data_IF_698621482653
#
_entry.id   IF_698621482653
#
_cell.length_a   1.000
_cell.length_b   1.000
_cell.length_c   1.000
_cell.angle_alpha   90.00
_cell.angle_beta   90.00
_cell.angle_gamma   90.00
#
_symmetry.space_group_name_H-M   'P 1'
#
loop_
_entity.id
_entity.type
_entity.pdbx_description
1 polymer ?
#
# COMPACT_ATOMS: atom_id res chain seq x y z
N UNK A 1 14.46 -33.82 31.24
CA UNK A 1 14.28 -32.10 31.49
C UNK A 1 15.47 -32.12 29.83
N UNK A 2 14.64 -32.25 28.82
CA UNK A 2 15.86 -32.28 26.97
C UNK A 2 15.39 -31.34 26.71
N UNK A 3 15.48 -29.74 26.73
CA UNK A 3 15.10 -28.82 26.36
C UNK A 3 15.54 -29.02 24.58
N UNK A 4 14.50 -28.98 23.79
CA UNK A 4 14.05 -29.30 22.27
C UNK A 4 14.32 -27.36 21.52
N UNK A 5 15.81 -27.40 21.17
CA UNK A 5 16.33 -26.20 20.40
C UNK A 5 15.81 -26.07 19.16
N UNK A 6 14.74 -25.48 18.89
CA UNK A 6 14.46 -25.07 17.48
C UNK A 6 15.33 -24.26 17.02
N UNK A 7 16.35 -24.99 16.00
CA UNK A 7 16.94 -24.46 15.20
C UNK A 7 16.25 -23.94 13.73
N UNK A 8 15.92 -23.02 14.15
CA UNK A 8 15.70 -21.69 12.95
C UNK A 8 17.38 -22.12 11.60
N UNK A 9 16.43 -22.93 10.95
CA UNK A 9 17.19 -22.87 9.62
C UNK A 9 17.48 -22.08 8.81
N UNK A 10 18.68 -21.12 9.07
CA UNK A 10 19.10 -20.67 7.68
C UNK A 10 18.80 -20.58 6.58
N UNK A 11 18.29 -19.98 5.35
CA UNK A 11 18.34 -20.50 4.13
C UNK A 11 19.51 -20.44 3.32
N UNK A 12 20.07 -21.84 2.72
CA UNK A 12 20.97 -22.00 2.36
C UNK A 12 20.70 -21.13 0.61
N UNK A 13 21.93 -20.16 1.15
CA UNK A 13 22.65 -19.34 -0.05
C UNK A 13 22.86 -20.14 -1.33
N UNK A 14 21.99 -20.03 -2.62
CA UNK A 14 22.62 -20.66 -3.97
C UNK A 14 24.41 -20.17 -4.05
N UNK A 15 24.81 -21.13 -4.29
CA UNK A 15 26.28 -21.22 -4.87
C UNK A 15 26.67 -20.56 -6.25
N UNK A 16 27.71 -20.28 -5.85
CA UNK A 16 28.68 -19.68 -7.14
C UNK A 16 28.35 -19.33 -8.29
N UNK A 17 27.71 -20.37 -9.04
CA UNK A 17 27.18 -20.80 -10.21
C UNK A 17 25.66 -21.02 -10.97
N UNK A 18 24.92 -20.54 -10.07
CA UNK A 18 23.67 -20.15 -10.10
C UNK A 18 23.58 -19.89 -11.63
N UNK A 19 22.80 -20.84 -12.05
CA UNK A 19 22.20 -20.37 -13.43
C UNK A 19 21.24 -19.04 -13.20
N UNK A 20 21.49 -18.20 -14.45
CA UNK A 20 20.78 -17.39 -14.81
C UNK A 20 19.31 -18.09 -15.86
N UNK A 21 18.00 -17.62 -15.41
CA UNK A 21 16.86 -17.61 -15.89
C UNK A 21 16.48 -17.03 -16.59
N UNK A 22 15.42 -16.84 -17.00
CA UNK A 22 14.64 -16.28 -17.73
C UNK A 22 13.00 -16.70 -17.70
N UNK A 23 11.95 -15.81 -17.22
CA UNK A 23 10.37 -16.24 -17.13
C UNK A 23 9.73 -16.23 -18.86
N UNK A 24 9.66 -17.12 -18.92
CA UNK A 24 8.54 -17.44 -20.25
C UNK A 24 7.56 -16.65 -21.00
N UNK A 25 6.64 -16.31 -20.08
CA UNK A 25 5.26 -15.03 -20.48
C UNK A 25 6.07 -14.05 -19.76
N UNK A 26 7.22 -14.08 -19.28
CA UNK A 26 7.48 -12.27 -18.49
C UNK A 26 8.88 -11.81 -18.68
N UNK A 27 8.70 -11.44 -20.00
CA UNK A 27 10.44 -11.35 -20.68
C UNK A 27 10.48 -9.84 -19.95
N UNK A 28 9.77 -8.88 -19.75
CA UNK A 28 10.17 -7.69 -19.03
C UNK A 28 10.56 -7.59 -17.64
N UNK A 29 10.51 -8.90 -16.87
CA UNK A 29 11.44 -8.65 -15.95
C UNK A 29 13.17 -8.82 -16.02
N UNK A 30 13.45 -9.20 -16.97
CA UNK A 30 15.02 -9.95 -17.21
C UNK A 30 15.31 -10.87 -16.81
N UNK A 31 16.53 -11.19 -17.06
CA UNK A 31 17.30 -12.43 -16.26
C UNK A 31 17.12 -11.94 -14.87
N UNK A 32 16.87 -13.11 -14.56
CA UNK A 32 17.27 -13.64 -12.76
C UNK A 32 18.24 -14.88 -12.30
N UNK A 33 18.77 -14.69 -10.82
CA UNK A 33 19.29 -15.96 -10.19
C UNK A 33 18.21 -16.39 -9.27
N UNK A 34 19.01 -17.24 -9.14
CA UNK A 34 18.24 -18.63 -7.50
C UNK A 34 18.79 -17.58 -6.36
N UNK A 35 17.63 -17.23 -5.82
CA UNK A 35 18.06 -16.26 -4.25
C UNK A 35 18.18 -16.94 -3.32
N UNK A 36 16.85 -18.08 -3.04
CA UNK A 36 17.05 -19.19 -2.14
C UNK A 36 15.62 -19.98 -2.62
N UNK A 37 15.86 -21.71 -2.01
CA UNK A 37 14.83 -22.45 -2.01
C UNK A 37 14.29 -22.62 -0.59
N UNK A 38 13.13 -22.99 -0.66
CA UNK A 38 12.30 -23.28 0.28
C UNK A 38 11.27 -24.34 0.68
N UNK A 39 11.74 -25.38 0.67
CA UNK A 39 10.00 -26.90 0.67
C UNK A 39 9.96 -27.36 -1.04
N UNK A 40 8.80 -26.31 -1.29
CA UNK A 40 8.06 -25.85 -2.80
C UNK A 40 8.18 -24.60 -3.13
N UNK A 41 9.03 -23.42 -2.82
CA UNK A 41 8.93 -22.60 -3.70
C UNK A 41 10.29 -22.53 -3.43
N UNK A 42 10.96 -21.45 -4.59
CA UNK A 42 12.02 -21.28 -4.71
C UNK A 42 11.65 -19.64 -5.03
N UNK A 43 12.78 -18.64 -4.48
CA UNK A 43 12.95 -17.09 -4.81
C UNK A 43 13.52 -16.92 -5.68
N UNK A 44 13.32 -15.86 -6.51
CA UNK A 44 14.12 -15.62 -8.11
C UNK A 44 14.92 -13.71 -7.83
N UNK A 45 15.69 -13.43 -7.89
CA UNK A 45 15.73 -12.19 -8.24
C UNK A 45 15.91 -11.43 -9.39
N UNK A 46 14.99 -10.74 -10.14
CA UNK A 46 15.45 -10.50 -10.88
C UNK A 46 15.77 -8.97 -11.31
N UNK A 47 16.41 -8.75 -12.90
CA UNK A 47 17.18 -7.46 -13.29
C UNK A 47 16.51 -6.26 -13.23
N UNK A 48 14.82 -6.41 -13.13
CA UNK A 48 14.02 -5.40 -12.55
C UNK A 48 14.04 -5.37 -11.45
N UNK A 49 14.68 -5.61 -10.52
CA UNK A 49 14.61 -5.08 -8.82
C UNK A 49 14.03 -5.75 -8.28
N UNK A 50 13.10 -6.64 -8.49
CA UNK A 50 12.48 -7.56 -7.73
C UNK A 50 12.56 -9.11 -7.15
N UNK A 51 12.55 -9.23 -5.98
CA UNK A 51 12.68 -10.46 -5.67
C UNK A 51 11.13 -11.01 -5.74
N UNK A 52 11.21 -12.93 -6.49
CA UNK A 52 9.34 -13.14 -6.83
C UNK A 52 9.98 -14.38 -5.96
N UNK A 53 9.19 -14.58 -5.60
CA UNK A 53 8.84 -16.40 -5.20
C UNK A 53 7.69 -16.58 -5.82
N UNK A 54 8.42 -18.30 -6.59
CA UNK A 54 7.06 -19.25 -7.28
C UNK A 54 7.39 -19.86 -6.95
N UNK A 55 6.14 -20.55 -6.85
CA UNK A 55 6.07 -22.09 -6.24
C UNK A 55 6.30 -23.42 -7.08
N UNK A 56 6.36 -24.35 -6.85
CA UNK A 56 6.81 -25.64 -7.33
C UNK A 56 6.10 -26.04 -8.95
N UNK A 57 4.61 -25.72 -8.76
CA UNK A 57 4.05 -26.05 -9.86
C UNK A 57 4.24 -24.85 -11.09
N UNK A 58 5.00 -23.96 -10.87
CA UNK A 58 5.64 -22.86 -11.78
C UNK A 58 6.76 -22.62 -12.30
N UNK A 59 7.94 -23.70 -11.84
CA UNK A 59 8.98 -23.74 -12.28
C UNK A 59 9.08 -23.92 -13.60
N UNK A 60 8.32 -24.61 -14.57
CA UNK A 60 8.67 -24.91 -15.84
C UNK A 60 8.28 -23.27 -16.74
N UNK A 61 7.88 -22.16 -15.80
CA UNK A 61 8.01 -21.06 -16.35
C UNK A 61 9.25 -20.30 -16.14
N UNK A 62 10.35 -20.75 -15.65
CA UNK A 62 11.79 -20.31 -15.66
C UNK A 62 12.30 -21.25 -16.74
N UNK A 63 13.15 -20.48 -17.80
CA UNK A 63 13.99 -21.15 -18.36
C UNK A 63 15.46 -20.76 -18.37
N UNK A 64 16.22 -21.32 -18.83
CA UNK A 64 17.86 -21.06 -18.36
C UNK A 64 17.66 -19.91 -19.44
N UNK A 65 18.57 -18.59 -19.01
CA UNK A 65 19.30 -18.10 -20.54
C UNK A 65 20.59 -18.83 -21.28
N UNK A 66 20.24 -18.57 -22.36
CA UNK A 66 21.30 -19.39 -23.39
C UNK A 66 22.63 -18.88 -23.73
N UNK A 67 23.38 -20.38 -24.00
CA UNK A 67 24.90 -19.29 -23.71
C UNK A 67 25.42 -18.12 -24.87
N UNK A 68 24.44 -17.72 -25.34
CA UNK A 68 24.55 -16.11 -26.34
C UNK A 68 25.19 -14.76 -25.61
N UNK A 69 25.07 -14.98 -24.64
CA UNK A 69 25.24 -13.93 -23.02
C UNK A 69 26.71 -13.44 -22.93
N UNK A 70 27.62 -14.52 -23.28
CA UNK A 70 29.03 -13.81 -23.19
C UNK A 70 29.60 -12.92 -21.53
N UNK A 71 30.04 -12.30 -21.78
CA UNK A 71 30.94 -11.01 -20.66
C UNK A 71 29.61 -10.77 -19.79
N UNK A 72 28.76 -10.36 -20.54
CA UNK A 72 27.27 -9.64 -20.70
C UNK A 72 26.49 -10.61 -19.00
N UNK A 73 26.34 -12.03 -19.32
CA UNK A 73 26.30 -12.91 -18.49
C UNK A 73 26.76 -12.76 -16.51
N UNK A 74 27.85 -12.61 -16.92
CA UNK A 74 28.62 -12.75 -15.52
C UNK A 74 28.59 -11.19 -14.86
N UNK A 75 28.37 -9.80 -15.70
CA UNK A 75 28.45 -8.80 -15.09
C UNK A 75 26.50 -9.31 -14.33
N UNK A 76 25.92 -9.58 -15.18
CA UNK A 76 24.51 -9.31 -14.73
C UNK A 76 24.24 -10.65 -13.37
N UNK A 77 24.98 -11.42 -13.95
CA UNK A 77 25.42 -12.74 -12.07
C UNK A 77 25.91 -11.57 -11.09
N UNK A 78 26.83 -11.54 -11.06
CA UNK A 78 28.05 -10.69 -10.40
C UNK A 78 26.66 -9.49 -9.53
N UNK A 79 26.17 -8.49 -10.54
CA UNK A 79 25.37 -7.52 -10.09
C UNK A 79 24.24 -8.45 -8.73
N UNK A 80 23.63 -8.86 -9.53
CA UNK A 80 22.16 -9.89 -9.29
C UNK A 80 22.58 -10.56 -7.68
N UNK A 81 23.73 -10.99 -7.52
CA UNK A 81 24.15 -11.74 -5.95
C UNK A 81 24.51 -10.69 -5.49
N UNK A 82 25.47 -9.56 -6.17
CA UNK A 82 25.27 -8.35 -4.57
C UNK A 82 24.04 -7.90 -4.25
N UNK A 83 22.34 -8.01 -5.22
CA UNK A 83 21.60 -7.44 -4.58
C UNK A 83 21.07 -8.44 -3.39
N UNK A 84 21.28 -10.08 -4.17
CA UNK A 84 20.68 -10.96 -3.42
C UNK A 84 21.80 -11.02 -1.71
N UNK A 85 22.72 -11.30 -1.92
CA UNK A 85 23.99 -11.07 -0.66
C UNK A 85 23.36 -9.90 0.27
N UNK A 86 23.39 -8.78 -0.05
CA UNK A 86 22.72 -7.63 0.49
C UNK A 86 21.38 -7.28 1.27
N UNK A 87 20.12 -8.55 0.91
CA UNK A 87 19.20 -8.59 1.35
C UNK A 87 19.26 -10.04 2.26
N UNK A 88 20.67 -10.42 2.73
CA UNK A 88 21.20 -11.97 3.74
C UNK A 88 21.27 -10.91 4.97
N UNK A 89 22.04 -10.09 4.58
CA UNK A 89 22.66 -9.48 5.78
C UNK A 89 21.67 -8.44 6.97
N UNK A 90 20.42 -9.13 6.46
CA UNK A 90 19.41 -8.25 6.87
C UNK A 90 19.17 -7.47 7.58
N UNK A 91 19.63 -6.26 8.35
CA UNK A 91 19.34 -4.83 8.52
C UNK A 91 19.84 -3.49 7.17
N UNK A 92 20.04 -4.12 6.07
CA UNK A 92 20.12 -2.98 4.97
C UNK A 92 19.23 -2.84 4.26
N UNK A 93 18.40 -2.02 4.71
CA UNK A 93 17.38 -1.40 3.70
C UNK A 93 17.27 -1.85 2.47
N UNK A 94 17.01 -2.55 1.63
CA UNK A 94 17.43 -2.82 0.21
C UNK A 94 16.28 -1.35 -0.40
N UNK A 95 17.83 -0.84 -0.83
CA UNK A 95 17.18 0.45 -1.63
C UNK A 95 16.54 -0.14 -3.30
N UNK A 96 15.13 -0.12 -3.05
CA UNK A 96 14.70 -0.78 -4.39
C UNK A 96 15.04 0.30 -5.17
N UNK A 97 15.38 0.63 -6.07
CA UNK A 97 15.91 1.50 -7.29
C UNK A 97 15.07 2.40 -7.24
N UNK A 98 15.23 3.63 -6.98
CA UNK A 98 14.05 4.90 -6.11
C UNK A 98 13.47 5.20 -7.81
N UNK A 99 12.28 5.18 -8.22
CA UNK A 99 12.03 5.23 -9.74
C UNK A 99 11.89 6.69 -9.04
N UNK A 100 12.64 7.35 -10.47
CA UNK A 100 12.52 8.83 -10.67
C UNK A 100 10.99 9.01 -11.00
N UNK A 101 10.89 10.61 -10.29
CA UNK A 101 9.64 10.86 -10.47
C UNK A 101 9.15 11.25 -11.63
N UNK A 102 9.85 11.74 -12.94
CA UNK A 102 10.27 11.91 -14.17
C UNK A 102 9.69 10.93 -15.03
N UNK A 103 10.52 9.37 -14.40
CA UNK A 103 10.01 8.27 -14.87
C UNK A 103 8.59 7.82 -14.59
N UNK A 104 8.02 8.38 -13.29
CA UNK A 104 6.64 8.20 -13.11
C UNK A 104 5.43 8.62 -13.98
N UNK A 105 5.70 10.28 -14.12
CA UNK A 105 5.02 11.45 -14.72
C UNK A 105 5.12 10.61 -16.12
N UNK A 106 6.31 10.10 -17.01
CA UNK A 106 6.32 9.77 -18.45
C UNK A 106 5.25 8.36 -18.48
N UNK A 107 5.57 7.68 -17.51
CA UNK A 107 4.29 6.06 -17.24
C UNK A 107 3.08 6.68 -17.06
N UNK A 108 2.90 7.93 -16.24
CA UNK A 108 1.26 7.91 -16.21
C UNK A 108 1.13 8.60 -17.18
N UNK A 109 1.72 9.49 -17.79
CA UNK A 109 1.55 9.68 -19.19
C UNK A 109 1.19 8.87 -20.34
N UNK A 110 1.85 8.04 -20.85
CA UNK A 110 1.55 7.09 -21.30
C UNK A 110 0.37 6.14 -21.25
N UNK A 111 -0.02 6.20 -20.03
CA UNK A 111 -1.51 5.69 -19.53
C UNK A 111 -2.10 6.30 -19.63
N UNK A 112 -2.58 7.64 -19.40
CA UNK A 112 -3.36 8.61 -19.12
C UNK A 112 -2.98 9.70 -19.86
N UNK A 113 -2.86 9.86 -21.35
CA UNK A 113 -2.63 11.23 -21.97
C UNK A 113 -2.61 12.09 -21.28
N UNK A 114 -4.23 12.19 -21.20
CA UNK A 114 -5.08 13.61 -20.69
C UNK A 114 -4.93 13.84 -19.06
N UNK A 115 -3.81 12.61 -18.62
CA UNK A 115 -3.54 13.33 -16.97
C UNK A 115 -4.74 12.98 -16.06
N UNK A 116 -4.89 13.26 -15.32
CA UNK A 116 -6.46 12.96 -14.18
C UNK A 116 -7.26 13.56 -14.71
N UNK A 117 -7.52 14.07 -15.46
CA UNK A 117 -8.31 14.29 -16.53
C UNK A 117 -9.39 13.68 -17.40
N UNK A 118 -8.00 12.74 -18.06
CA UNK A 118 -8.41 11.54 -18.96
C UNK A 118 -9.77 10.74 -18.82
N UNK A 119 -10.44 10.99 -19.74
CA UNK A 119 -11.50 10.25 -19.68
C UNK A 119 -11.51 8.65 -19.39
N UNK A 120 -10.31 7.85 -19.49
CA UNK A 120 -9.25 6.23 -19.11
C UNK A 120 -9.01 6.45 -17.32
N UNK A 121 -8.95 7.43 -16.84
CA UNK A 121 -8.39 7.62 -15.48
C UNK A 121 -9.58 7.75 -15.01
N UNK A 122 -10.82 8.99 -15.88
CA UNK A 122 -12.10 9.04 -14.82
C UNK A 122 -13.17 8.06 -14.62
N UNK A 123 -12.88 6.98 -16.03
CA UNK A 123 -13.51 5.49 -16.20
C UNK A 123 -13.26 4.46 -15.03
N UNK A 124 -11.61 4.94 -14.87
CA UNK A 124 -10.98 3.61 -14.29
C UNK A 124 -11.09 3.82 -12.58
N UNK A 125 -11.08 5.60 -12.31
CA UNK A 125 -10.68 6.03 -10.76
C UNK A 125 -11.84 6.70 -10.27
N UNK A 126 -12.99 7.21 -10.90
CA UNK A 126 -13.77 8.46 -10.55
C UNK A 126 -14.83 8.61 -11.37
N UNK A 127 -15.58 7.19 -11.99
CA UNK A 127 -17.00 7.01 -12.42
C UNK A 127 -17.77 6.79 -11.27
N UNK A 128 -19.13 7.42 -11.39
CA UNK A 128 -20.00 8.02 -10.82
C UNK A 128 -21.33 7.84 -11.38
N UNK A 129 -21.37 7.71 -12.43
CA UNK A 129 -22.76 7.13 -12.77
C UNK A 129 -22.64 5.51 -13.15
N UNK A 130 -23.41 4.90 -13.35
CA UNK A 130 -24.27 3.76 -13.32
C UNK A 130 -23.90 2.57 -12.09
N UNK A 131 -23.31 1.26 -12.19
CA UNK A 131 -22.71 0.58 -11.09
C UNK A 131 -21.71 0.98 -10.86
N UNK A 132 -20.90 1.67 -9.73
CA UNK A 132 -19.49 2.03 -9.48
C UNK A 132 -19.12 1.06 -8.92
N UNK A 133 -18.00 0.65 -9.34
CA UNK A 133 -16.86 -0.34 -9.02
C UNK A 133 -16.08 0.02 -7.49
N UNK A 134 -15.65 -0.71 -6.73
CA UNK A 134 -14.52 -0.45 -5.56
C UNK A 134 -13.97 0.47 -5.81
N UNK A 135 -13.29 0.51 -7.17
CA UNK A 135 -11.94 1.79 -7.41
C UNK A 135 -12.35 3.01 -7.66
N UNK A 136 -14.13 3.09 -7.69
CA UNK A 136 -14.48 4.17 -8.05
C UNK A 136 -14.39 5.25 -6.73
N UNK A 137 -13.95 6.47 -6.74
CA UNK A 137 -13.30 7.00 -5.44
C UNK A 137 -14.60 8.05 -4.93
N UNK A 138 -15.16 9.16 -6.43
CA UNK A 138 -16.30 10.22 -6.36
C UNK A 138 -17.38 9.01 -5.16
N UNK A 139 -17.76 8.12 -5.67
CA UNK A 139 -19.16 7.52 -5.33
C UNK A 139 -18.84 7.89 -4.01
N UNK A 140 -18.02 6.88 -3.04
CA UNK A 140 -17.22 6.18 -1.94
C UNK A 140 -17.15 8.06 -1.15
N UNK A 141 -16.47 8.81 -1.69
CA UNK A 141 -16.30 9.96 -1.11
C UNK A 141 -17.74 10.71 -0.69
N UNK A 142 -18.21 10.85 -1.79
CA UNK A 142 -20.22 11.52 -1.76
C UNK A 142 -20.89 10.81 -0.25
N UNK A 143 -20.75 9.77 -0.59
CA UNK A 143 -21.07 9.07 0.46
C UNK A 143 -20.61 8.46 1.83
N UNK A 144 -19.61 8.97 2.21
CA UNK A 144 -18.72 9.08 3.40
C UNK A 144 -18.86 10.20 4.04
N UNK A 145 -18.75 11.78 3.05
CA UNK A 145 -19.18 12.70 3.63
C UNK A 145 -20.67 13.09 4.19
N UNK A 146 -21.86 12.46 3.77
CA UNK A 146 -22.65 12.44 4.24
C UNK A 146 -22.97 11.48 5.28
N UNK A 147 -22.63 10.32 5.32
CA UNK A 147 -22.73 9.21 6.34
C UNK A 147 -22.11 9.75 7.31
N UNK A 148 -20.07 10.31 7.66
CA UNK A 148 -19.80 10.32 8.86
C UNK A 148 -19.85 11.85 8.74
N UNK A 149 -20.40 12.62 8.74
CA UNK A 149 -20.53 14.47 8.59
C UNK A 149 -20.95 14.71 10.40
N UNK A 150 -20.40 15.90 10.82
CA UNK A 150 -20.83 15.79 12.27
C UNK A 150 -22.02 15.55 13.61
N UNK A 151 -23.25 16.39 12.21
CA UNK A 151 -24.01 16.00 12.73
C UNK A 151 -25.09 14.74 12.52
N UNK A 152 -24.13 13.91 11.47
CA UNK A 152 -24.64 12.27 11.71
C UNK A 152 -24.09 11.64 13.05
N UNK A 153 -22.95 11.93 12.75
CA UNK A 153 -21.75 11.04 14.48
C UNK A 153 -22.66 11.75 15.57
N UNK A 154 -22.98 13.40 16.06
CA UNK A 154 -23.78 13.53 16.85
C UNK A 154 -24.69 12.87 17.61
N UNK A 155 -25.48 12.93 16.24
CA UNK A 155 -26.85 12.37 16.31
C UNK A 155 -27.19 10.98 16.78
N UNK A 156 -26.18 9.72 16.21
CA UNK A 156 -25.73 8.44 17.21
C UNK A 156 -25.23 8.12 17.69
N UNK A 157 -24.38 9.55 18.27
CA UNK A 157 -24.33 8.74 20.07
C UNK A 157 -25.07 9.40 21.27
N UNK A 158 -26.01 10.84 20.47
CA UNK A 158 -26.98 11.09 21.78
C UNK A 158 -28.11 10.54 21.47
N UNK A 159 -28.20 9.47 20.69
CA UNK A 159 -29.74 8.71 20.38
C UNK A 159 -29.56 7.53 20.19
N UNK A 160 -28.66 6.57 21.01
CA UNK A 160 -27.93 5.25 20.88
C UNK A 160 -28.13 4.92 19.18
N UNK A 161 -27.99 5.35 18.24
CA UNK A 161 -27.63 4.99 16.79
C UNK A 161 -26.36 4.46 16.44
N UNK A 162 -24.85 4.38 17.58
CA UNK A 162 -24.05 3.99 17.16
C UNK A 162 -23.76 2.45 16.30
N UNK A 163 -24.74 1.66 16.56
CA UNK A 163 -25.07 0.79 15.75
C UNK A 163 -24.55 0.59 14.68
N UNK A 164 -26.13 1.40 13.78
CA UNK A 164 -26.75 2.13 12.66
C UNK A 164 -25.19 2.56 12.07
N UNK A 165 -24.82 3.73 12.40
CA UNK A 165 -23.90 4.07 12.08
C UNK A 165 -22.40 3.33 11.81
N UNK A 166 -22.28 2.03 12.65
CA UNK A 166 -20.90 1.60 12.58
C UNK A 166 -21.35 0.53 11.16
N UNK A 167 -22.80 -0.12 11.51
CA UNK A 167 -22.88 -0.82 10.30
C UNK A 167 -22.74 0.26 8.29
N UNK A 168 -23.46 0.87 8.42
CA UNK A 168 -23.37 2.17 7.38
C UNK A 168 -21.52 2.31 7.12
N UNK A 169 -20.91 2.48 8.46
CA UNK A 169 -19.83 2.49 8.30
C UNK A 169 -18.55 1.51 7.38
N UNK A 170 -18.99 0.17 8.11
CA UNK A 170 -18.29 -0.93 7.46
C UNK A 170 -18.90 -1.33 6.21
N UNK A 171 -20.25 -0.70 5.61
CA UNK A 171 -20.72 -0.78 4.70
C UNK A 171 -19.91 0.12 3.09
N UNK A 172 -19.77 1.10 3.96
CA UNK A 172 -18.18 2.00 2.94
C UNK A 172 -17.48 1.40 2.94
N UNK A 173 -16.81 0.55 4.16
CA UNK A 173 -15.42 -0.03 3.93
C UNK A 173 -15.80 -1.47 2.94
N UNK A 174 -16.28 -2.37 3.35
CA UNK A 174 -17.12 -3.14 2.33
C UNK A 174 -17.08 -2.53 0.61
N UNK A 175 -17.30 -1.29 0.18
CA UNK A 175 -17.52 -1.35 -1.12
C UNK A 175 -16.28 -0.31 -1.93
N UNK A 176 -15.48 -0.18 -0.78
CA UNK A 176 -13.45 0.30 -1.58
C UNK A 176 -12.81 -1.20 -1.68
N UNK A 177 -11.80 -0.70 -2.78
CA UNK A 177 -10.41 -1.70 -2.52
C UNK A 177 -9.64 -1.08 -1.79
N UNK A 178 -9.79 0.11 -0.94
CA UNK A 178 -8.98 0.79 -0.18
C UNK A 178 -8.21 -0.01 1.06
N UNK A 179 -9.40 -0.96 1.59
CA UNK A 179 -8.99 -1.76 2.63
C UNK A 179 -9.32 -3.09 2.45
N UNK A 180 -8.70 -3.90 3.08
CA UNK A 180 -9.63 -5.60 2.81
C UNK A 180 -10.93 -5.62 2.90
N UNK A 181 -11.83 -6.38 2.37
CA UNK A 181 -13.38 -6.56 2.55
C UNK A 181 -13.24 -7.38 3.96
N UNK A 182 -12.22 -7.38 4.51
CA UNK A 182 -12.24 -8.71 5.97
C UNK A 182 -12.52 -7.31 6.96
N UNK A 183 -11.97 -6.23 6.79
CA UNK A 183 -12.20 -5.39 7.78
C UNK A 183 -13.32 -4.74 7.79
N UNK A 184 -14.15 -4.44 6.73
CA UNK A 184 -15.56 -4.50 7.27
C UNK A 184 -16.33 -5.40 7.56
N UNK A 185 -16.02 -6.55 7.46
CA UNK A 185 -16.58 -7.52 8.13
C UNK A 185 -16.67 -7.77 9.54
N UNK A 186 -14.89 -7.45 10.06
CA UNK A 186 -14.56 -7.25 11.40
C UNK A 186 -15.42 -6.75 12.19
N UNK A 187 -15.39 -5.10 11.47
CA UNK A 187 -16.59 -3.97 12.47
C UNK A 187 -18.07 -4.38 12.37
N UNK A 188 -18.53 -5.32 11.23
CA UNK A 188 -20.12 -5.42 11.75
C UNK A 188 -20.22 -6.38 12.41
N UNK A 189 -18.64 -7.06 13.28
CA UNK A 189 -19.18 -8.09 13.75
C UNK A 189 -19.23 -7.52 15.52
N UNK A 190 -18.35 -6.34 15.60
CA UNK A 190 -18.20 -6.25 16.71
C UNK A 190 -19.70 -6.10 17.89
N UNK A 191 -19.38 -6.27 19.16
CA UNK A 191 -20.59 -5.94 19.81
C UNK A 191 -21.51 -4.27 19.92
N UNK A 192 -22.50 -4.18 20.46
CA UNK A 192 -22.81 -2.91 20.90
C UNK A 192 -22.27 -2.26 21.07
N UNK A 193 -21.55 -2.25 22.91
CA UNK A 193 -20.54 -1.48 23.28
C UNK A 193 -19.04 -1.34 22.35
N UNK A 194 -18.54 -1.76 21.66
CA UNK A 194 -17.77 -2.37 21.06
C UNK A 194 -17.98 -1.33 19.41
N UNK A 195 -19.11 -1.11 18.98
CA UNK A 195 -19.51 -0.46 18.21
C UNK A 195 -20.01 1.40 18.32
N UNK A 196 -20.13 1.51 20.13
CA UNK A 196 -20.46 2.39 20.43
C UNK A 196 -18.73 3.52 20.35
N UNK A 197 -17.56 2.45 21.07
CA UNK A 197 -16.53 2.88 21.29
C UNK A 197 -15.70 3.22 19.95
N UNK A 198 -16.04 2.73 18.59
CA UNK A 198 -15.69 3.16 17.17
C UNK A 198 -16.13 3.73 16.97
N UNK A 199 -17.83 4.22 17.07
CA UNK A 199 -18.22 5.35 16.40
C UNK A 199 -17.71 7.02 17.19
N UNK A 200 -17.33 6.61 18.56
CA UNK A 200 -17.17 7.77 19.38
C UNK A 200 -15.49 8.37 19.43
N UNK A 201 -14.80 7.10 18.78
CA UNK A 201 -13.42 7.63 18.71
C UNK A 201 -13.40 8.22 17.06
N UNK A 202 -13.97 7.23 16.25
CA UNK A 202 -14.13 8.35 14.47
C UNK A 202 -14.71 9.22 14.55
N UNK A 203 -15.87 9.80 15.34
CA UNK A 203 -16.11 10.97 15.29
C UNK A 203 -15.20 11.93 15.96
N UNK A 204 -14.80 11.31 17.12
CA UNK A 204 -13.39 12.44 17.46
C UNK A 204 -12.87 12.66 16.62
N UNK A 205 -11.81 11.70 15.96
CA UNK A 205 -11.06 11.88 14.63
C UNK A 205 -11.23 13.02 14.23
N UNK A 206 -12.95 12.34 13.40
CA UNK A 206 -12.90 13.01 11.85
C UNK A 206 -13.63 14.83 12.45
N UNK A 207 -14.17 15.27 13.84
CA UNK A 207 -14.59 16.09 14.42
C UNK A 207 -13.85 17.09 15.23
N UNK A 208 -13.08 16.18 16.62
CA UNK A 208 -13.14 16.60 17.61
C UNK A 208 -11.94 17.80 17.62
N UNK A 209 -12.07 18.52 18.71
CA UNK A 209 -11.30 19.55 19.00
C UNK A 209 -9.81 18.96 19.50
N UNK A 210 -8.80 20.08 19.21
CA UNK A 210 -7.23 19.53 19.79
C UNK A 210 -6.45 19.19 17.91
N UNK A 211 -5.17 18.76 18.07
CA UNK A 211 -4.32 18.26 16.84
C UNK A 211 -4.82 17.08 16.60
N UNK A 212 -4.65 17.56 15.37
CA UNK A 212 -5.04 15.86 14.45
C UNK A 212 -4.29 14.86 15.49
N UNK A 213 -2.88 14.86 15.22
CA UNK A 213 -2.31 14.26 15.72
C UNK A 213 -2.73 12.93 17.56
N UNK A 214 -3.09 13.72 18.20
CA UNK A 214 -3.27 13.52 19.81
C UNK A 214 -4.46 12.55 19.12
N UNK A 215 -5.51 13.55 18.04
CA UNK A 215 -6.87 12.30 17.74
C UNK A 215 -6.91 11.36 17.03
N UNK A 216 -5.81 11.37 16.36
CA UNK A 216 -5.22 10.01 15.25
C UNK A 216 -4.66 8.74 16.23
N UNK A 217 -3.97 9.62 17.14
CA UNK A 217 -3.63 8.50 18.59
C UNK A 217 -4.58 7.51 19.21
N UNK A 218 -5.65 8.54 19.55
CA UNK A 218 -6.25 7.90 20.37
C UNK A 218 -7.61 6.56 19.50
N UNK A 219 -7.45 7.63 18.15
CA UNK A 219 -8.19 6.48 17.21
C UNK A 219 -7.54 4.99 16.86
N UNK A 220 -6.22 5.17 16.86
CA UNK A 220 -5.07 3.86 16.66
C UNK A 220 -5.15 3.43 17.65
N UNK A 221 -5.02 3.75 18.65
CA UNK A 221 -4.89 2.97 19.92
C UNK A 221 -6.83 2.23 20.07
N UNK A 222 -7.23 2.57 20.31
CA UNK A 222 -9.10 2.36 20.20
C UNK A 222 -8.95 0.86 18.96
N UNK A 223 -8.99 1.36 17.87
CA UNK A 223 -8.82 0.44 16.87
C UNK A 223 -7.98 -0.81 17.10
N UNK A 224 -7.48 -0.47 17.96
CA UNK A 224 -5.83 -1.55 18.43
C UNK A 224 -6.63 -2.40 19.77
N UNK A 225 -7.42 -2.08 20.38
CA UNK A 225 -8.56 -2.88 20.93
C UNK A 225 -9.58 -3.16 21.13
N UNK A 226 -10.24 -2.86 19.61
CA UNK A 226 -11.61 -3.75 19.11
C UNK A 226 -11.09 -4.61 18.43
N UNK A 227 -9.71 -4.60 17.41
CA UNK A 227 -9.49 -5.59 16.79
C UNK A 227 -8.03 -6.37 17.54
N UNK A 228 -8.01 -6.31 18.69
CA UNK A 228 -7.16 -7.10 19.25
C UNK A 228 -6.07 -7.23 18.58
N UNK A 229 -5.51 -6.74 17.58
CA UNK A 229 -4.58 -6.44 16.83
C UNK A 229 -4.01 -4.89 16.22
N UNK A 230 -3.08 -4.80 16.11
CA UNK A 230 -2.71 -3.38 15.53
C UNK A 230 -3.25 -2.71 14.40
N UNK A 231 -3.60 -1.65 13.70
CA UNK A 231 -4.14 -1.44 12.50
C UNK A 231 -3.38 -1.66 11.50
N UNK A 232 -3.65 -1.83 10.69
CA UNK A 232 -2.71 -1.57 9.49
C UNK A 232 -2.99 -0.25 8.79
N UNK A 233 -2.03 0.44 8.54
CA UNK A 233 -1.74 1.90 7.35
C UNK A 233 -3.27 1.94 7.01
N UNK A 234 -3.37 1.21 6.12
CA UNK A 234 -4.85 1.42 5.28
C UNK A 234 -5.65 1.38 5.91
N UNK A 235 -6.33 0.43 7.24
CA UNK A 235 -7.66 0.72 7.80
C UNK A 235 -7.49 1.86 9.34
N UNK A 236 -6.03 2.09 8.97
CA UNK A 236 -6.04 3.58 9.74
C UNK A 236 -6.68 5.40 9.19
N UNK A 237 -6.07 4.76 8.03
CA UNK A 237 -6.19 6.07 6.91
C UNK A 237 -7.22 6.11 6.37
N UNK A 238 -8.21 4.87 5.94
CA UNK A 238 -9.17 4.80 4.97
C UNK A 238 -10.25 5.50 5.12
N UNK A 239 -10.85 5.87 6.25
CA UNK A 239 -12.22 6.82 7.20
C UNK A 239 -11.81 8.48 6.93
N UNK A 240 -10.48 8.90 7.35
CA UNK A 240 -10.11 10.20 6.97
C UNK A 240 -9.84 10.54 5.54
N UNK A 241 -9.25 9.71 4.75
CA UNK A 241 -8.97 9.94 3.88
C UNK A 241 -10.28 10.22 2.57
N UNK A 242 -11.17 9.13 2.34
CA UNK A 242 -12.55 8.96 2.00
C UNK A 242 -13.18 10.25 2.29
N UNK A 243 -13.17 10.25 3.57
CA UNK A 243 -14.02 11.37 4.21
C UNK A 243 -13.29 12.87 3.66
N UNK A 244 -12.24 13.31 4.04
CA UNK A 244 -11.66 14.28 3.48
C UNK A 244 -10.93 13.93 2.52
N UNK A 245 -10.66 13.63 1.41
CA UNK A 245 -9.47 13.50 0.66
C UNK A 245 -8.37 14.55 0.33
N UNK A 246 -9.34 16.60 0.85
CA UNK A 246 -8.42 17.41 0.63
C UNK A 246 -6.74 17.23 1.23
N UNK A 247 -7.35 16.79 2.37
CA UNK A 247 -6.56 16.96 4.02
C UNK A 247 -5.63 15.59 4.29
N UNK A 248 -6.28 14.42 3.66
CA UNK A 248 -6.52 13.16 4.59
C UNK A 248 -6.04 12.34 2.89
N UNK A 249 -5.10 11.36 2.99
CA UNK A 249 -4.41 10.31 2.46
C UNK A 249 -4.54 9.23 3.12
N UNK A 250 -5.04 7.95 1.92
CA UNK A 250 -4.88 6.56 2.45
C UNK A 250 -3.79 5.68 1.97
N UNK A 251 -2.95 5.30 3.11
CA UNK A 251 -1.59 5.16 2.91
C UNK A 251 -1.29 3.32 2.63
N UNK A 252 -1.32 3.10 1.93
CA UNK A 252 -0.52 1.91 0.97
C UNK A 252 1.16 1.90 1.29
N UNK A 253 1.40 1.61 2.98
CA UNK A 253 2.57 1.75 3.06
C UNK A 253 3.69 1.40 1.71
N UNK A 254 3.83 0.34 1.18
CA UNK A 254 4.78 -0.37 0.51
C UNK A 254 4.90 1.06 -1.08
N UNK A 255 4.43 0.95 -1.27
CA UNK A 255 4.07 2.43 -2.20
C UNK A 255 4.33 3.73 -2.06
N UNK A 256 3.91 3.96 -0.78
CA UNK A 256 4.48 5.00 -0.12
C UNK A 256 5.92 5.20 0.41
N UNK A 257 6.58 4.45 0.67
CA UNK A 257 7.52 3.58 1.28
C UNK A 257 8.62 4.01 -0.33
N UNK A 258 8.42 3.29 -1.43
CA UNK A 258 8.93 4.42 -2.60
C UNK A 258 9.21 5.29 -2.96
N UNK A 259 7.46 5.92 -3.10
CA UNK A 259 7.46 7.25 -3.44
C UNK A 259 8.49 8.07 -2.42
N UNK A 260 8.11 7.78 -1.24
CA UNK A 260 9.08 8.62 0.04
C UNK A 260 10.41 8.82 -0.40
N UNK A 261 11.02 7.48 -1.16
CA UNK A 261 12.39 7.57 -1.64
C UNK A 261 12.93 8.34 -2.54
N UNK A 262 11.96 9.19 -3.29
CA UNK A 262 11.96 9.45 -4.58
C UNK A 262 11.93 11.03 -3.82
N UNK A 263 10.95 11.15 -3.09
CA UNK A 263 10.34 12.61 -2.40
C UNK A 263 10.89 13.22 -1.29
N UNK A 264 10.88 12.04 -0.24
CA UNK A 264 11.75 12.81 1.30
C UNK A 264 12.38 11.30 1.67
N UNK A 265 13.48 11.11 0.79
CA UNK A 265 14.22 10.08 1.72
C UNK A 265 14.93 9.99 2.89
N UNK A 266 14.90 11.31 3.46
CA UNK A 266 15.58 11.37 4.91
C UNK A 266 14.64 11.54 6.21
N UNK A 267 13.27 11.20 5.96
CA UNK A 267 11.82 11.18 6.88
C UNK A 267 11.91 9.80 7.48
N UNK A 268 11.88 9.79 8.55
CA UNK A 268 11.52 8.24 8.74
C UNK A 268 9.55 7.64 8.99
N UNK A 269 9.86 6.64 8.51
CA UNK A 269 8.84 5.58 8.38
C UNK A 269 8.59 4.72 9.24
N UNK A 270 7.44 4.80 10.00
CA UNK A 270 7.02 3.34 10.88
C UNK A 270 6.51 2.28 10.33
N UNK A 271 6.83 0.77 10.21
CA UNK A 271 6.08 -0.06 10.08
C UNK A 271 4.66 -0.26 10.56
N UNK A 272 4.76 0.30 11.86
CA UNK A 272 3.44 0.48 12.40
C UNK A 272 2.57 1.87 12.04
N UNK A 273 1.31 1.70 12.10
CA UNK A 273 0.66 2.96 11.82
C UNK A 273 0.80 3.91 13.16
N UNK A 274 1.25 5.16 12.89
CA UNK A 274 1.78 6.26 13.71
C UNK A 274 1.34 7.43 13.77
N UNK A 275 0.71 8.69 14.38
CA UNK A 275 0.73 10.09 14.10
C UNK A 275 1.74 10.69 13.92
N UNK A 276 2.99 10.44 13.74
CA UNK A 276 4.37 11.23 13.17
C UNK A 276 4.75 10.24 11.67
N UNK A 277 4.48 9.48 11.71
CA UNK A 277 4.70 8.59 10.51
C UNK A 277 3.81 8.91 9.30
N UNK A 278 2.33 9.28 9.73
CA UNK A 278 1.25 10.01 9.21
C UNK A 278 1.83 10.71 8.45
N UNK A 279 1.82 11.80 9.27
CA UNK A 279 2.61 13.11 8.65
C UNK A 279 3.40 13.05 8.05
N UNK A 280 4.30 12.00 7.97
CA UNK A 280 5.39 12.23 7.08
C UNK A 280 4.85 11.61 5.25
N UNK A 281 3.78 10.89 5.57
CA UNK A 281 2.81 10.22 4.59
C UNK A 281 2.12 11.16 3.81
N UNK A 282 1.46 11.96 4.84
CA UNK A 282 0.86 13.29 4.49
C UNK A 282 1.95 14.27 3.29
N UNK A 283 3.15 14.23 4.01
CA UNK A 283 3.64 15.08 3.36
C UNK A 283 4.28 14.94 1.46
N UNK A 284 4.66 13.55 2.02
CA UNK A 284 4.66 13.24 0.13
C UNK A 284 3.59 13.05 -0.61
N UNK A 285 2.20 13.11 0.46
CA UNK A 285 1.36 12.78 -1.10
C UNK A 285 1.44 14.38 -1.08
N UNK A 286 1.19 15.58 -0.36
CA UNK A 286 0.99 16.66 -0.80
C UNK A 286 2.34 17.23 -1.65
N UNK A 287 3.37 16.78 -1.75
CA UNK A 287 4.69 16.99 -2.43
C UNK A 287 4.68 16.49 -3.44
N UNK A 288 4.30 15.52 -3.88
CA UNK A 288 3.73 14.13 -4.92
C UNK A 288 3.04 15.53 -5.79
N UNK A 289 1.61 15.90 -5.16
CA UNK A 289 0.31 16.44 -5.74
C UNK A 289 1.45 17.75 -6.28
N UNK A 290 2.34 18.56 -5.50
CA UNK A 290 2.32 19.98 -5.84
C UNK A 290 3.79 19.81 -7.32
N UNK A 291 4.31 18.43 -7.06
CA UNK A 291 5.05 18.04 -8.62
C UNK A 291 4.60 17.67 -10.17
N UNK A 292 3.20 17.03 -9.59
CA UNK A 292 2.58 16.80 -10.91
C UNK A 292 1.66 18.07 -11.06
N UNK A 293 1.26 18.75 -10.34
CA UNK A 293 0.81 20.31 -10.86
C UNK A 293 1.43 21.61 -11.69
N UNK A 294 3.28 20.80 -11.51
CA UNK A 294 3.91 21.90 -11.72
C UNK A 294 4.23 21.11 -13.13
N UNK A 295 3.83 19.51 -13.65
CA UNK A 295 4.49 19.35 -14.62
C UNK A 295 3.09 19.55 -15.44
N UNK A 296 2.10 20.19 -15.06
CA UNK A 296 0.79 20.36 -15.74
C UNK A 296 -0.18 19.40 -15.55
N UNK A 297 0.00 18.32 -14.61
CA UNK A 297 -1.24 17.07 -14.08
C UNK A 297 -1.84 17.80 -12.98
N UNK A 298 -3.04 18.51 -12.61
CA UNK A 298 -3.81 18.44 -11.34
C UNK A 298 -4.30 17.73 -10.92
N UNK A 299 -4.40 17.01 -9.94
CA UNK A 299 -4.61 16.47 -8.99
C UNK A 299 -6.47 16.87 -8.43
N UNK A 300 -7.58 16.38 -8.25
CA UNK A 300 -8.49 16.72 -7.61
C UNK A 300 -8.36 16.17 -6.26
N UNK A 301 -7.69 15.46 -5.86
CA UNK A 301 -7.53 15.20 -4.30
C UNK A 301 -6.11 14.26 -4.46
N UNK A 302 -6.25 13.94 -2.62
CA UNK A 302 -5.12 12.73 -2.18
C UNK A 302 -5.57 11.60 -2.28
N UNK A 303 -6.98 11.39 -3.65
CA UNK A 303 -7.13 10.20 -3.75
C UNK A 303 -6.57 9.66 -5.18
N UNK A 304 -6.66 10.75 -6.06
CA UNK A 304 -5.69 10.53 -7.38
C UNK A 304 -4.25 10.61 -6.90
N UNK A 305 -3.86 11.36 -5.95
CA UNK A 305 -2.04 10.81 -5.43
C UNK A 305 -2.35 9.76 -5.32
N UNK A 306 -3.13 9.01 -4.13
CA UNK A 306 -2.81 7.85 -3.73
C UNK A 306 -3.04 6.30 -5.14
N UNK A 307 -3.86 6.55 -5.97
CA UNK A 307 -4.21 6.42 -7.76
C UNK A 307 -2.93 5.96 -8.04
N UNK A 308 -2.55 7.13 -8.32
CA UNK A 308 -0.94 7.34 -8.99
C UNK A 308 -0.03 6.91 -8.67
N UNK A 309 0.52 7.04 -7.59
CA UNK A 309 1.57 6.64 -6.60
C UNK A 309 1.42 4.64 -6.94
N UNK A 310 0.08 4.03 -6.42
CA UNK A 310 0.09 3.02 -6.61
C UNK A 310 0.04 2.48 -8.17
N UNK A 311 -0.17 3.26 -9.35
CA UNK A 311 -0.29 2.95 -10.88
C UNK A 311 1.06 2.81 -10.93
N UNK A 312 1.99 4.08 -10.19
CA UNK A 312 3.36 4.00 -11.08
C UNK A 312 4.41 3.28 -10.63
N UNK A 313 4.31 2.87 -9.20
CA UNK A 313 5.07 2.40 -8.25
C UNK A 313 4.75 0.58 -8.11
#
# INVERSE_FOLDING_TARGET
MTESSLKTSTPDLVGADAPLVRHTKRPEWGLAILAWERKSTRAYQFEDGKLRKIRKGYYKLLEPAGDDLGDRADRIRKNLRRIVNAGADADVKVVEAVCPFSAQVALFKQLYPGGFEDPDWIEDHRRSDGNPLKRHRSPIVAEAREALSEARCEEAISSDGHEELADITADLLARTDLVPVSRAKALRGLGSEEKRKFVESLSQLLHGEGSYEQRFKAYLDTLAELFEERPSWRLATVLPGIFDPQTHVVVRRSAFLRQAGSIAPTAEYSRRATARSYRNYQRVATETRKRLASAGHEARDLLDIHDFIWTTL
#
